data_IF_144941846531
#
_entry.id   IF_144941846531
#
_cell.length_a   1.000
_cell.length_b   1.000
_cell.length_c   1.000
_cell.angle_alpha   90.00
_cell.angle_beta   90.00
_cell.angle_gamma   90.00
#
_symmetry.space_group_name_H-M   'P 1'
#
loop_
_entity.id
_entity.type
_entity.pdbx_description
1 polymer ?
#
# COMPACT_ATOMS: atom_id res chain seq x y z
N UNK A 1 20.55 4.83 -12.54
CA UNK A 1 19.77 4.43 -13.78
C UNK A 1 18.76 4.86 -13.90
N UNK A 2 17.53 5.38 -13.76
CA UNK A 2 16.66 5.74 -13.11
C UNK A 2 15.37 4.77 -13.57
N UNK A 3 15.53 3.86 -14.79
CA UNK A 3 14.88 2.57 -14.91
C UNK A 3 15.16 1.31 -14.02
N UNK A 4 16.62 1.29 -13.66
CA UNK A 4 16.96 0.52 -12.37
C UNK A 4 16.31 0.97 -11.31
N UNK A 5 16.35 2.10 -11.23
CA UNK A 5 15.26 2.02 -9.53
C UNK A 5 13.83 2.18 -9.47
N UNK A 6 13.31 2.38 -10.61
CA UNK A 6 12.15 1.88 -10.63
C UNK A 6 11.49 0.06 -10.68
N UNK A 7 12.36 -0.43 -11.16
CA UNK A 7 12.76 -1.33 -11.15
C UNK A 7 12.75 -2.17 -9.83
N UNK A 8 13.51 -1.58 -8.87
CA UNK A 8 13.88 -2.03 -7.15
C UNK A 8 12.37 -1.53 -6.94
N UNK A 9 11.87 -0.44 -6.94
CA UNK A 9 10.56 -0.22 -6.22
C UNK A 9 9.36 -1.06 -6.62
N UNK A 10 9.17 -1.38 -8.06
CA UNK A 10 8.58 -2.42 -8.64
C UNK A 10 8.43 -4.00 -8.05
N UNK A 11 9.64 -4.22 -7.76
CA UNK A 11 9.49 -5.64 -7.28
C UNK A 11 10.39 -6.10 -5.73
N UNK A 12 10.55 -4.92 -5.24
CA UNK A 12 10.88 -4.88 -3.54
C UNK A 12 9.98 -5.46 -2.63
N UNK A 13 8.52 -5.62 -2.89
CA UNK A 13 7.95 -6.55 -2.37
C UNK A 13 7.77 -7.77 -2.37
N UNK A 14 8.68 -8.78 -3.42
CA UNK A 14 8.90 -9.75 -3.38
C UNK A 14 10.18 -10.29 -3.69
N UNK A 15 11.20 -9.04 -3.88
CA UNK A 15 12.67 -9.32 -4.22
C UNK A 15 12.57 -8.69 -2.56
N UNK A 16 14.38 -8.99 -2.35
CA UNK A 16 15.63 -8.42 -1.39
C UNK A 16 16.80 -8.32 -2.37
N UNK A 17 16.66 -7.34 -3.07
CA UNK A 17 17.60 -6.98 -4.05
C UNK A 17 18.97 -7.01 -3.37
N UNK A 18 19.30 -7.12 -2.04
CA UNK A 18 20.45 -7.24 -1.16
C UNK A 18 20.84 -8.22 -1.17
N UNK A 19 20.23 -9.46 -1.30
CA UNK A 19 20.24 -10.89 -0.69
C UNK A 19 19.65 -11.61 -1.70
N UNK A 20 18.88 -11.55 -2.63
CA UNK A 20 18.20 -12.30 -3.28
C UNK A 20 18.77 -12.41 -4.50
N UNK A 21 19.78 -11.46 -5.21
CA UNK A 21 19.95 -11.09 -6.56
C UNK A 21 21.43 -12.51 -6.66
N UNK A 22 21.06 -13.34 -7.72
CA UNK A 22 22.18 -14.28 -8.11
C UNK A 22 22.51 -14.24 -9.51
N UNK A 23 23.82 -14.83 -9.94
CA UNK A 23 24.25 -14.71 -11.07
C UNK A 23 22.81 -15.44 -12.18
N UNK A 24 23.03 -15.33 -13.35
CA UNK A 24 21.76 -15.53 -14.20
C UNK A 24 20.41 -15.38 -13.89
N UNK A 25 20.00 -14.35 -13.32
CA UNK A 25 18.70 -13.56 -12.91
C UNK A 25 18.74 -12.61 -14.24
N UNK A 26 17.87 -12.27 -15.01
CA UNK A 26 17.81 -11.71 -16.10
C UNK A 26 16.57 -10.86 -15.76
N UNK A 27 16.62 -9.54 -16.38
CA UNK A 27 15.46 -8.40 -16.50
C UNK A 27 15.24 -8.23 -17.93
N UNK A 28 13.62 -8.48 -18.40
CA UNK A 28 13.10 -7.57 -19.50
C UNK A 28 12.34 -6.31 -19.00
N UNK A 29 12.52 -5.34 -20.00
CA UNK A 29 11.84 -3.88 -19.14
C UNK A 29 11.50 -3.35 -20.90
N UNK A 30 10.34 -2.60 -20.81
CA UNK A 30 9.26 -2.09 -21.98
C UNK A 30 9.54 -0.34 -21.05
N UNK A 31 9.92 0.16 -21.51
CA UNK A 31 9.76 2.14 -20.78
C UNK A 31 9.37 3.35 -22.10
N UNK A 32 9.48 4.17 -21.18
CA UNK A 32 8.59 5.33 -21.85
C UNK A 32 9.78 5.65 -22.22
N UNK A 33 10.14 6.52 -23.76
CA UNK A 33 11.22 7.55 -23.79
C UNK A 33 10.63 8.85 -24.12
N UNK A 34 11.10 9.91 -23.31
CA UNK A 34 10.52 10.92 -23.56
C UNK A 34 12.17 12.06 -24.26
N UNK A 35 11.20 13.08 -25.33
CA UNK A 35 11.93 13.29 -25.87
C UNK A 35 11.80 15.06 -25.33
N UNK A 36 12.73 15.95 -25.32
CA UNK A 36 12.94 17.46 -25.04
C UNK A 36 13.55 17.64 -26.38
N UNK A 37 13.18 18.27 -27.29
CA UNK A 37 14.64 18.48 -28.56
C UNK A 37 15.59 17.51 -28.89
N UNK A 38 16.39 17.54 -28.91
CA UNK A 38 17.29 16.48 -29.01
C UNK A 38 17.42 15.59 -28.02
N UNK A 39 17.24 15.77 -27.03
CA UNK A 39 17.56 14.80 -25.53
C UNK A 39 16.26 14.00 -25.20
N UNK A 40 16.69 12.51 -25.16
CA UNK A 40 16.15 11.17 -24.78
C UNK A 40 16.51 11.16 -23.34
N UNK A 41 15.62 11.08 -22.53
CA UNK A 41 15.48 10.26 -20.91
C UNK A 41 14.55 9.28 -20.93
N UNK A 42 15.05 8.66 -19.90
CA UNK A 42 13.70 7.14 -19.69
C UNK A 42 12.87 7.76 -18.88
N UNK A 43 11.77 7.59 -19.31
CA UNK A 43 10.30 7.63 -18.77
C UNK A 43 9.81 6.40 -17.63
N UNK A 44 8.79 6.43 -17.52
CA UNK A 44 7.87 5.83 -16.71
C UNK A 44 8.16 3.81 -17.65
N UNK A 45 8.48 3.19 -16.46
CA UNK A 45 8.32 1.15 -17.01
C UNK A 45 6.84 1.35 -17.16
N UNK A 46 6.64 0.86 -18.06
CA UNK A 46 5.37 0.22 -18.76
C UNK A 46 5.12 -0.90 -18.34
N UNK A 47 6.05 -2.20 -18.41
CA UNK A 47 6.38 -3.55 -18.63
C UNK A 47 7.50 -4.02 -17.79
N UNK A 48 7.58 -4.72 -17.02
CA UNK A 48 8.86 -5.40 -16.29
C UNK A 48 8.65 -6.78 -16.52
N UNK A 49 9.90 -7.66 -16.50
CA UNK A 49 9.85 -9.23 -15.78
C UNK A 49 11.38 -9.20 -15.71
N UNK A 50 11.10 -10.51 -13.90
CA UNK A 50 12.13 -10.29 -13.67
C UNK A 50 12.30 -11.90 -13.36
N UNK A 51 13.71 -12.65 -13.92
CA UNK A 51 14.00 -14.07 -13.73
C UNK A 51 14.90 -14.24 -12.40
N UNK A 52 14.38 -14.86 -11.14
CA UNK A 52 15.36 -15.22 -10.34
C UNK A 52 14.85 -16.25 -10.01
N UNK A 53 16.02 -17.37 -9.76
CA UNK A 53 15.71 -18.89 -9.12
C UNK A 53 14.62 -19.31 -9.83
N UNK A 54 14.62 -19.35 -10.94
CA UNK A 54 13.47 -19.83 -11.63
C UNK A 54 11.97 -19.37 -11.33
N UNK A 55 11.72 -18.38 -10.91
CA UNK A 55 10.53 -17.69 -10.54
C UNK A 55 10.91 -16.78 -11.57
N UNK A 56 9.59 -16.60 -12.36
CA UNK A 56 9.17 -14.97 -12.96
C UNK A 56 8.02 -14.27 -12.39
N UNK A 57 8.65 -13.28 -11.96
CA UNK A 57 7.83 -12.03 -11.26
C UNK A 57 7.42 -11.08 -12.94
N UNK A 58 6.11 -10.69 -13.43
CA UNK A 58 5.30 -9.78 -14.16
C UNK A 58 4.79 -8.79 -13.40
N UNK A 59 5.24 -7.15 -14.31
CA UNK A 59 4.63 -6.68 -13.75
C UNK A 59 4.13 -5.40 -15.46
N UNK A 60 3.14 -4.62 -14.63
CA UNK A 60 2.49 -4.16 -15.87
C UNK A 60 1.83 -2.76 -15.48
N UNK A 61 1.99 -1.52 -15.88
CA UNK A 61 1.75 -0.70 -15.60
C UNK A 61 0.31 -0.09 -15.79
N UNK A 62 -0.41 0.20 -14.86
CA UNK A 62 -1.82 0.53 -15.41
C UNK A 62 -2.85 1.74 -14.45
N UNK A 63 -3.28 3.02 -14.90
CA UNK A 63 -3.96 3.91 -14.36
C UNK A 63 -5.36 3.40 -14.46
N UNK A 64 -5.52 3.29 -12.53
CA UNK A 64 -7.13 2.48 -12.78
C UNK A 64 -8.02 4.14 -12.69
N UNK A 65 -7.54 5.28 -13.08
CA UNK A 65 -8.72 6.32 -13.03
C UNK A 65 -8.70 7.09 -14.51
N UNK A 66 -7.79 5.82 -15.58
CA UNK A 66 -8.50 6.71 -17.03
C UNK A 66 -7.91 8.04 -17.05
N UNK A 67 -8.63 9.06 -18.01
CA UNK A 67 -8.22 9.95 -18.69
C UNK A 67 -9.21 10.98 -17.44
N UNK A 68 -9.63 10.43 -15.98
CA UNK A 68 -10.34 11.27 -15.31
C UNK A 68 -9.37 12.12 -14.33
N UNK A 69 -7.80 11.54 -14.16
CA UNK A 69 -7.48 11.03 -13.09
C UNK A 69 -6.78 9.97 -12.30
N UNK A 70 -5.88 9.73 -11.85
CA UNK A 70 -5.82 8.53 -11.36
C UNK A 70 -4.49 8.04 -11.12
N UNK A 71 -3.88 7.49 -9.64
CA UNK A 71 -3.04 7.56 -9.48
C UNK A 71 -2.33 5.56 -10.14
N UNK A 72 -1.72 6.05 -11.34
CA UNK A 72 -1.49 4.15 -11.69
C UNK A 72 -0.34 3.45 -11.04
N UNK A 73 -0.71 2.17 -11.21
CA UNK A 73 0.13 1.39 -10.00
C UNK A 73 0.31 0.05 -11.19
N UNK A 74 1.32 -0.50 -10.41
CA UNK A 74 1.46 -1.87 -11.51
C UNK A 74 1.24 -2.88 -11.02
N UNK A 75 0.71 -3.73 -11.56
CA UNK A 75 -0.26 -5.03 -11.62
C UNK A 75 0.35 -6.15 -12.53
N UNK A 76 0.41 -7.19 -11.62
CA UNK A 76 0.64 -8.59 -12.71
C UNK A 76 -0.04 -9.14 -13.88
N UNK A 77 0.48 -9.34 -14.74
CA UNK A 77 -0.15 -9.65 -15.65
C UNK A 77 -1.98 -10.54 -15.75
N UNK A 78 -1.60 -11.30 -14.10
CA UNK A 78 -3.40 -11.54 -13.99
C UNK A 78 -4.25 -10.20 -13.35
N UNK A 79 -3.48 -9.50 -13.25
CA UNK A 79 -4.23 -8.10 -12.49
C UNK A 79 -4.54 -8.01 -11.20
N UNK A 80 -3.47 -8.77 -10.46
CA UNK A 80 -3.21 -8.43 -9.31
C UNK A 80 -2.06 -7.42 -8.97
N UNK A 81 -2.44 -6.51 -8.05
CA UNK A 81 -1.55 -5.43 -7.64
C UNK A 81 -0.51 -6.05 -6.94
N UNK A 82 0.72 -5.67 -7.32
CA UNK A 82 1.92 -5.94 -6.66
C UNK A 82 2.56 -5.51 -5.54
N UNK A 83 1.93 -4.55 -4.84
CA UNK A 83 2.27 -4.06 -3.56
C UNK A 83 0.65 -4.97 -2.67
N UNK A 84 1.45 -5.03 -1.58
CA UNK A 84 1.02 -5.53 -0.38
C UNK A 84 -0.55 -4.90 -0.14
N UNK A 85 -1.73 -5.63 0.03
CA UNK A 85 -2.81 -5.36 0.08
C UNK A 85 -3.15 -3.83 1.75
N UNK A 86 -2.21 -4.51 2.40
CA UNK A 86 -2.16 -3.57 3.93
C UNK A 86 -0.75 -3.50 4.15
N UNK A 87 -0.10 -2.56 4.38
CA UNK A 87 1.02 -2.35 5.41
C UNK A 87 0.88 -2.62 6.54
N UNK A 88 1.80 -3.71 7.08
CA UNK A 88 1.90 -3.93 8.71
C UNK A 88 1.43 -2.75 9.99
N UNK A 89 2.40 -1.73 9.44
CA UNK A 89 1.99 -0.92 10.79
C UNK A 89 1.54 1.16 10.24
N UNK A 90 0.47 1.67 10.54
CA UNK A 90 -0.02 2.55 9.88
C UNK A 90 1.36 3.77 10.54
N UNK A 91 2.23 3.52 10.95
CA UNK A 91 3.52 4.69 11.54
C UNK A 91 4.71 3.90 10.78
N UNK A 92 6.15 4.60 10.30
CA UNK A 92 6.88 4.36 9.70
C UNK A 92 7.73 3.78 10.89
N UNK A 93 7.86 4.59 11.83
CA UNK A 93 8.75 4.22 12.87
C UNK A 93 7.81 4.19 14.29
N UNK A 94 7.40 2.68 14.96
CA UNK A 94 6.85 2.65 16.14
C UNK A 94 7.08 1.30 16.95
N UNK A 95 6.54 1.73 18.36
CA UNK A 95 6.71 0.46 19.21
C UNK A 95 5.23 0.21 19.59
N UNK A 96 4.80 -0.81 19.76
CA UNK A 96 3.79 -1.64 19.96
C UNK A 96 3.69 -1.36 21.65
N UNK A 97 2.79 -0.84 22.05
CA UNK A 97 2.60 -0.82 23.75
C UNK A 97 1.34 -1.50 24.25
N UNK A 98 0.41 -1.99 23.10
CA UNK A 98 -1.15 -2.12 23.83
C UNK A 98 -1.05 -3.76 22.50
N UNK A 99 -1.42 -4.75 22.83
CA UNK A 99 -2.00 -5.44 21.53
C UNK A 99 -3.46 -5.91 21.39
N UNK A 100 -3.95 -6.48 20.80
CA UNK A 100 -5.36 -7.22 20.90
C UNK A 100 -5.83 -8.11 21.59
N UNK A 101 -6.41 -7.47 23.05
CA UNK A 101 -6.93 -8.77 23.80
C UNK A 101 -7.76 -7.62 25.28
N UNK A 102 -7.87 -9.04 26.06
CA UNK A 102 -8.78 -8.59 26.82
C UNK A 102 -8.12 -8.06 27.87
N UNK A 103 -7.94 -6.64 28.77
CA UNK A 103 -7.26 -6.05 29.46
C UNK A 103 -7.92 -4.94 30.65
N UNK A 104 -7.54 -5.22 31.87
CA UNK A 104 -7.60 -4.65 32.37
C UNK A 104 -7.40 -2.86 31.80
N UNK A 105 -8.59 -1.80 31.99
CA UNK A 105 -8.70 -0.88 31.37
C UNK A 105 -8.03 0.43 32.61
N UNK A 106 -6.90 0.98 32.32
CA UNK A 106 -6.36 2.08 33.73
C UNK A 106 -7.03 3.23 33.96
N UNK A 107 -7.92 3.72 32.95
CA UNK A 107 -9.02 4.48 33.41
C UNK A 107 -10.29 4.55 34.13
N UNK A 108 -10.94 2.96 33.34
CA UNK A 108 -12.02 2.69 33.86
C UNK A 108 -11.88 1.81 35.00
N UNK A 109 -10.63 1.24 35.44
CA UNK A 109 -10.35 0.80 36.31
C UNK A 109 -11.87 -1.11 36.48
N UNK A 110 -11.83 -1.63 34.80
CA UNK A 110 -12.56 -2.47 34.74
C UNK A 110 -11.79 -3.36 33.30
N UNK A 111 -12.19 -4.66 33.45
CA UNK A 111 -11.54 -5.43 32.27
C UNK A 111 -12.18 -5.10 30.82
N UNK A 112 -11.61 -5.06 30.14
CA UNK A 112 -11.98 -4.55 28.69
C UNK A 112 -11.57 -5.30 27.37
N UNK A 113 -12.09 -5.21 26.62
CA UNK A 113 -11.30 -6.15 25.09
C UNK A 113 -10.85 -4.81 24.47
N UNK A 114 -10.08 -4.81 24.26
CA UNK A 114 -9.08 -3.99 23.38
C UNK A 114 -9.00 -4.42 21.76
N UNK A 115 -9.74 -3.55 21.48
CA UNK A 115 -10.37 -3.92 19.84
C UNK A 115 -9.52 -3.42 18.78
N UNK A 116 -7.64 -3.58 19.33
CA UNK A 116 -6.59 -2.62 18.45
C UNK A 116 -5.84 -3.09 18.76
N UNK A 117 -4.56 -2.36 18.30
CA UNK A 117 -3.16 -2.36 18.62
C UNK A 117 -2.54 -0.61 18.99
N UNK A 118 -2.16 -0.23 20.05
CA UNK A 118 -1.56 1.08 20.31
C UNK A 118 -0.24 0.78 19.72
N UNK A 119 0.36 1.95 18.94
CA UNK A 119 1.46 2.27 18.30
C UNK A 119 1.50 3.47 19.05
N UNK A 120 2.43 3.53 19.96
CA UNK A 120 3.49 4.39 20.76
C UNK A 120 4.29 5.44 20.08
N UNK A 121 4.13 6.47 19.67
CA UNK A 121 4.94 7.52 18.86
C UNK A 121 4.83 8.94 19.46
N UNK A 122 6.06 9.46 19.32
CA UNK A 122 5.71 11.26 19.65
C UNK A 122 4.52 12.13 18.97
N UNK A 123 3.81 13.07 19.76
CA UNK A 123 2.88 13.49 18.90
C UNK A 123 3.24 14.31 18.23
N UNK A 124 2.63 14.49 16.79
CA UNK A 124 2.98 15.00 15.52
C UNK A 124 3.44 13.98 14.39
N UNK A 125 3.61 12.89 15.22
CA UNK A 125 4.10 11.64 14.01
C UNK A 125 2.93 11.42 12.94
N UNK A 126 3.30 11.34 11.57
CA UNK A 126 2.69 11.22 11.04
C UNK A 126 2.31 10.13 10.71
N UNK A 127 0.62 9.55 10.85
CA UNK A 127 -0.16 8.61 10.43
C UNK A 127 -0.39 8.17 8.63
N UNK A 128 -0.19 6.90 8.30
CA UNK A 128 -0.62 6.86 6.96
C UNK A 128 -1.81 5.55 6.62
N UNK A 129 -2.25 5.93 5.72
CA UNK A 129 -3.17 5.17 5.17
C UNK A 129 -2.78 3.52 4.74
N UNK A 130 -3.13 2.44 6.28
CA UNK A 130 -2.20 1.03 5.74
C UNK A 130 -2.77 0.07 4.54
N UNK A 131 -4.27 0.71 3.73
CA UNK A 131 -4.80 0.59 2.13
C UNK A 131 -5.13 1.45 1.52
N UNK A 132 -5.34 1.74 0.31
CA UNK A 132 -6.00 2.51 -0.96
C UNK A 132 -7.63 2.41 0.13
N UNK A 133 -8.26 3.04 0.05
CA UNK A 133 -9.69 3.10 0.27
C UNK A 133 -10.29 4.72 0.29
N UNK A 134 -11.81 4.92 1.10
CA UNK A 134 -12.35 5.77 1.11
C UNK A 134 -12.39 6.42 2.07
N UNK A 135 -12.53 7.67 2.90
CA UNK A 135 -12.56 8.09 3.90
C UNK A 135 -14.25 7.51 4.06
N UNK A 136 -14.85 6.46 5.43
CA UNK A 136 -16.23 6.36 5.96
C UNK A 136 -16.47 8.07 7.10
N UNK A 137 -15.49 8.02 8.24
CA UNK A 137 -15.82 8.97 8.79
C UNK A 137 -14.45 9.55 9.03
N UNK A 138 -14.46 10.75 9.29
CA UNK A 138 -13.56 11.59 9.94
C UNK A 138 -13.87 13.10 11.07
N UNK A 139 -13.74 12.87 12.11
CA UNK A 139 -14.32 13.40 13.05
C UNK A 139 -13.85 12.97 14.36
N UNK A 140 -14.44 13.51 15.44
CA UNK A 140 -14.63 13.26 16.94
C UNK A 140 -15.71 12.15 17.38
N UNK A 141 -15.13 10.86 17.80
CA UNK A 141 -15.60 9.98 18.73
C UNK A 141 -15.39 10.28 20.37
N UNK A 142 -16.74 9.94 20.85
CA UNK A 142 -16.23 9.41 22.69
C UNK A 142 -15.45 8.39 23.03
N UNK A 143 -14.53 8.15 23.55
CA UNK A 143 -13.68 7.30 23.45
C UNK A 143 -12.35 7.56 22.96
N UNK A 144 -12.54 8.02 21.37
CA UNK A 144 -11.66 7.58 20.36
C UNK A 144 -10.78 9.07 20.67
N UNK A 145 -11.72 9.95 20.49
CA UNK A 145 -11.30 11.21 20.42
C UNK A 145 -10.91 11.42 18.89
N UNK A 146 -10.22 12.74 18.46
CA UNK A 146 -10.62 12.62 17.14
C UNK A 146 -9.84 11.02 15.95
N UNK A 147 -10.48 10.82 14.85
CA UNK A 147 -10.40 9.41 14.55
C UNK A 147 -10.59 9.95 13.02
N UNK A 148 -10.54 8.85 12.05
CA UNK A 148 -10.40 8.52 11.06
C UNK A 148 -10.82 7.12 10.80
N UNK A 149 -12.04 6.17 9.77
CA UNK A 149 -12.40 5.17 9.67
C UNK A 149 -12.15 5.56 7.82
N UNK A 150 -11.23 4.17 7.69
CA UNK A 150 -11.15 4.00 6.42
C UNK A 150 -11.93 2.65 5.89
N UNK A 151 -12.57 2.80 4.80
CA UNK A 151 -13.02 1.55 4.17
C UNK A 151 -12.15 1.15 2.72
N UNK A 152 -11.90 -0.07 2.59
CA UNK A 152 -11.14 -0.86 1.92
C UNK A 152 -12.06 -1.31 0.79
N UNK A 153 -11.54 -2.02 0.14
CA UNK A 153 -12.10 -3.18 -0.76
C UNK A 153 -12.23 -3.93 -0.23
N UNK A 154 -13.42 -4.55 -0.40
CA UNK A 154 -14.01 -6.16 -0.17
C UNK A 154 -14.62 -5.48 1.06
N UNK A 155 -14.25 -6.38 1.95
CA UNK A 155 -14.95 -6.41 3.41
C UNK A 155 -13.70 -5.69 4.61
N UNK A 156 -12.79 -5.24 4.27
CA UNK A 156 -12.25 -4.54 4.94
C UNK A 156 -12.23 -2.92 5.49
N UNK A 157 -12.05 -2.81 6.73
CA UNK A 157 -12.25 -1.62 7.47
C UNK A 157 -11.35 -0.90 8.43
N UNK A 158 -10.60 -0.28 8.56
CA UNK A 158 -9.50 0.20 9.84
C UNK A 158 -9.61 1.75 10.04
N UNK A 159 -9.53 1.62 11.29
CA UNK A 159 -9.93 2.93 12.18
C UNK A 159 -8.14 3.31 12.43
N UNK A 160 -8.25 5.02 13.26
CA UNK A 160 -6.96 5.71 13.53
C UNK A 160 -7.70 6.58 14.47
N UNK A 161 -7.75 5.87 15.94
CA UNK A 161 -7.90 7.45 16.81
C UNK A 161 -6.58 7.92 17.49
N UNK A 162 -7.19 8.59 18.40
CA UNK A 162 -6.20 9.51 19.21
C UNK A 162 -5.12 10.68 18.34
N UNK A 163 -5.93 10.88 17.58
CA UNK A 163 -5.63 11.29 16.12
C UNK A 163 -4.86 13.13 16.93
N UNK A 164 -3.88 13.78 16.45
CA UNK A 164 -3.92 15.31 16.97
C UNK A 164 -4.58 15.86 16.15
N UNK A 165 -5.12 15.48 14.47
CA UNK A 165 -5.49 16.38 13.96
C UNK A 165 -5.81 15.75 12.04
N UNK A 166 -6.31 15.91 11.41
CA UNK A 166 -6.40 15.27 10.02
C UNK A 166 -5.86 16.50 8.88
N UNK A 167 -5.11 15.78 8.26
CA UNK A 167 -4.89 15.86 6.68
C UNK A 167 -5.64 16.74 6.34
N UNK A 168 -5.00 17.40 4.93
CA UNK A 168 -5.92 18.59 4.37
C UNK A 168 -6.42 17.61 3.58
N UNK A 169 -7.88 17.84 3.55
CA UNK A 169 -9.23 16.91 2.39
C UNK A 169 -9.18 15.87 3.04
N UNK A 170 -9.04 15.74 4.67
CA UNK A 170 -10.05 14.73 4.81
C UNK A 170 -10.90 14.54 5.30
N UNK A 171 -12.07 14.28 4.29
CA UNK A 171 -13.50 14.25 5.26
C UNK A 171 -13.84 12.93 4.42
N UNK A 172 -15.77 12.73 5.22
CA UNK A 172 -16.28 11.11 4.11
C UNK A 172 -16.21 11.13 2.81
N UNK A 173 -16.07 10.65 2.15
CA UNK A 173 -16.16 10.27 1.17
C UNK A 173 -14.51 10.53 0.25
N UNK A 174 -13.66 11.13 1.10
CA UNK A 174 -12.36 11.19 0.31
C UNK A 174 -11.40 10.04 0.14
N UNK A 175 -11.11 9.99 -1.20
CA UNK A 175 -9.97 8.77 -1.85
C UNK A 175 -8.83 9.11 -1.03
N UNK A 176 -7.65 7.96 -0.56
CA UNK A 176 -6.69 7.92 -0.04
C UNK A 176 -5.75 6.69 -0.55
N UNK A 177 -4.73 6.59 -0.94
CA UNK A 177 -3.82 6.04 -1.58
C UNK A 177 -3.03 4.75 -0.27
N UNK A 178 -2.70 3.79 -0.06
CA UNK A 178 -1.55 3.06 0.99
C UNK A 178 -0.19 4.14 0.81
N UNK A 179 -0.20 4.46 2.18
CA UNK A 179 0.68 5.38 2.52
C UNK A 179 0.54 7.06 2.41
N UNK A 180 -0.42 7.13 1.76
CA UNK A 180 -0.81 8.77 2.17
C UNK A 180 -1.08 9.07 3.76
N UNK A 181 -0.44 10.28 3.67
CA UNK A 181 -0.74 11.13 5.31
C UNK A 181 -1.64 11.20 5.78
N UNK A 182 -3.17 10.61 6.51
CA UNK A 182 -4.09 11.14 6.45
C UNK A 182 -4.38 11.69 8.02
N UNK A 183 -3.25 12.33 8.70
CA UNK A 183 -3.26 12.87 10.25
C UNK A 183 -2.09 12.87 11.03
N UNK A 184 -2.24 13.35 12.01
CA UNK A 184 -0.88 13.07 13.21
C UNK A 184 -1.21 12.18 14.03
N UNK A 185 -0.37 11.76 14.99
CA UNK A 185 -0.60 11.03 16.17
C UNK A 185 -0.87 11.93 17.45
N UNK A 186 -1.57 12.25 18.07
CA UNK A 186 -2.15 12.84 19.29
C UNK A 186 -2.20 12.03 20.72
N UNK A 187 -3.03 13.11 21.03
CA UNK A 187 -3.46 12.09 22.43
C UNK A 187 -4.82 13.08 22.99
N UNK A 188 -5.55 12.94 21.63
CA UNK A 188 -7.07 13.30 22.26
C UNK A 188 -8.00 12.32 22.70
N UNK A 189 -9.27 12.31 23.12
CA UNK A 189 -9.96 11.58 23.58
C UNK A 189 -9.50 10.66 24.96
N UNK A 190 -10.07 9.06 25.17
CA UNK A 190 -9.56 8.47 26.39
C UNK A 190 -8.41 7.94 26.35
N UNK A 191 -7.00 8.48 26.60
CA UNK A 191 -5.81 8.16 26.40
C UNK A 191 -4.97 8.72 27.98
N UNK A 192 -4.00 7.74 27.96
CA UNK A 192 -2.80 7.54 29.25
C UNK A 192 -1.29 8.62 28.43
N UNK A 193 -1.26 8.41 27.17
CA UNK A 193 0.12 8.96 26.49
C UNK A 193 -0.28 9.05 24.64
N UNK A 194 1.01 9.95 24.47
CA UNK A 194 0.77 9.84 22.86
C UNK A 194 0.82 8.41 22.34
N UNK A 195 0.02 8.35 21.43
CA UNK A 195 0.31 7.29 21.01
C UNK A 195 -1.34 6.81 19.37
N UNK A 196 -1.14 6.10 18.18
CA UNK A 196 -2.15 5.84 17.62
C UNK A 196 -2.63 4.59 17.98
N UNK A 197 -4.35 4.32 18.45
CA UNK A 197 -5.07 2.89 18.55
C UNK A 197 -5.25 2.79 17.07
N UNK A 198 -4.80 1.58 16.59
CA UNK A 198 -5.12 1.08 15.27
C UNK A 198 -6.04 -0.10 15.21
N UNK A 199 -7.74 -0.08 14.71
CA UNK A 199 -8.55 -0.96 14.59
C UNK A 199 -8.36 -1.85 13.12
N UNK A 200 -8.55 -2.91 13.00
CA UNK A 200 -8.52 -3.50 11.75
C UNK A 200 -9.85 -4.62 12.15
N UNK A 201 -11.11 -4.55 10.88
CA UNK A 201 -12.51 -5.23 11.05
C UNK A 201 -12.45 -5.82 9.83
N UNK A 202 -13.02 -6.76 9.82
CA UNK A 202 -13.48 -8.14 8.63
C UNK A 202 -15.16 -8.15 8.60
N UNK A 203 -15.83 -7.64 7.76
CA UNK A 203 -16.97 -7.52 8.15
C UNK A 203 -17.77 -6.75 8.92
N UNK A 204 -17.42 -5.61 9.65
CA UNK A 204 -16.96 -4.81 10.77
C UNK A 204 -16.90 -5.91 11.79
N UNK A 205 -16.78 -6.71 11.77
CA UNK A 205 -16.14 -7.37 13.03
C UNK A 205 -14.62 -6.86 13.20
N UNK A 206 -14.22 -6.61 14.66
CA UNK A 206 -12.81 -6.67 14.92
C UNK A 206 -11.87 -8.08 15.05
N UNK A 207 -10.72 -7.74 14.27
CA UNK A 207 -10.20 -8.76 14.43
C UNK A 207 -8.55 -8.05 14.73
N UNK A 208 -7.31 -9.13 15.25
CA UNK A 208 -6.30 -8.55 15.53
C UNK A 208 -5.69 -7.89 14.33
N UNK A 209 -4.80 -6.78 14.43
CA UNK A 209 -4.44 -6.60 12.96
C UNK A 209 -3.01 -6.90 13.03
N UNK A 210 -2.62 -8.06 14.05
CA UNK A 210 -1.06 -8.19 13.96
C UNK A 210 -1.28 -9.70 13.24
N UNK A 211 -2.30 -10.51 13.81
CA UNK A 211 -2.30 -11.78 12.89
C UNK A 211 -3.39 -12.57 12.19
N UNK A 212 -4.45 -11.52 11.76
CA UNK A 212 -5.31 -11.59 10.57
C UNK A 212 -4.66 -11.75 9.01
N UNK A 213 -5.12 -12.79 8.81
CA UNK A 213 -4.93 -13.40 7.46
C UNK A 213 -5.56 -12.31 6.32
N UNK A 214 -4.69 -11.44 6.08
CA UNK A 214 -5.32 -10.67 4.81
C UNK A 214 -4.38 -11.18 3.20
N UNK A 215 -5.67 -10.71 2.29
CA UNK A 215 -4.94 -11.11 0.87
C UNK A 215 -3.69 -10.42 0.99
N UNK A 216 -2.62 -11.31 -0.04
CA UNK A 216 -1.21 -10.23 -0.37
C UNK A 216 -1.39 -9.13 -0.76
N UNK A 217 -2.47 -9.43 -1.92
CA UNK A 217 -2.55 -8.21 -2.72
C UNK A 217 -4.12 -8.24 -3.18
N UNK A 218 -4.88 -7.41 -3.48
CA UNK A 218 -5.81 -6.89 -3.70
C UNK A 218 -5.60 -7.27 -5.53
N UNK A 219 -7.30 -7.87 -6.36
CA UNK A 219 -7.09 -7.59 -7.59
C UNK A 219 -7.56 -6.25 -8.11
N UNK A 220 -7.49 -5.95 -9.24
CA UNK A 220 -8.10 -5.34 -10.04
C UNK A 220 -9.13 -5.32 -10.34
N UNK A 221 -9.85 -3.99 -9.55
CA UNK A 221 -11.68 -3.84 -9.39
C UNK A 221 -12.03 -4.72 -10.85
N UNK A 222 -13.62 -5.01 -10.84
CA UNK A 222 -14.30 -5.45 -12.14
C UNK A 222 -14.28 -4.88 -12.84
N UNK A 223 -14.93 -3.60 -12.90
CA UNK A 223 -14.82 -2.34 -13.41
C UNK A 223 -13.46 -2.01 -14.35
N UNK A 224 -12.58 -1.77 -14.06
CA UNK A 224 -11.26 -1.35 -14.39
C UNK A 224 -10.51 -2.73 -15.29
N UNK A 225 -11.41 -3.94 -15.27
CA UNK A 225 -10.76 -5.19 -16.03
C UNK A 225 -10.93 -5.35 -17.78
N UNK A 226 -12.09 -4.88 -18.24
CA UNK A 226 -12.12 -4.40 -19.30
C UNK A 226 -10.98 -3.65 -19.88
N UNK A 227 -10.48 -2.67 -19.59
CA UNK A 227 -9.61 -2.13 -19.81
C UNK A 227 -8.32 -2.55 -19.50
N UNK A 228 -7.76 -2.95 -18.33
CA UNK A 228 -6.48 -3.60 -18.00
C UNK A 228 -6.12 -4.58 -19.02
N UNK A 229 -7.20 -5.22 -19.48
CA UNK A 229 -7.09 -6.31 -20.64
C UNK A 229 -6.57 -5.93 -21.53
N UNK A 230 -7.28 -4.71 -21.83
CA UNK A 230 -6.89 -3.74 -23.31
C UNK A 230 -5.83 -3.01 -23.64
N UNK A 231 -5.28 -2.74 -22.49
CA UNK A 231 -3.70 -1.80 -22.19
C UNK A 231 -2.71 -2.52 -22.17
N UNK A 232 -3.03 -4.35 -20.90
CA UNK A 232 -1.96 -5.07 -21.24
C UNK A 232 -1.49 -5.40 -22.21
N UNK A 233 -2.08 -6.51 -22.85
CA UNK A 233 -1.80 -6.94 -24.18
C UNK A 233 -0.76 -6.11 -24.73
N UNK A 234 -0.71 -5.43 -25.56
CA UNK A 234 0.70 -4.84 -25.91
C UNK A 234 1.70 -5.15 -25.30
N UNK A 235 1.91 -4.73 -23.83
CA UNK A 235 2.87 -5.20 -23.52
C UNK A 235 3.28 -6.31 -22.52
N UNK A 236 2.74 -7.52 -22.87
CA UNK A 236 2.59 -8.55 -22.42
C UNK A 236 2.82 -9.23 -23.48
N UNK A 237 2.62 -8.96 -24.89
CA UNK A 237 3.46 -9.50 -26.23
C UNK A 237 5.03 -8.97 -26.45
N UNK A 238 5.36 -7.48 -25.92
CA UNK A 238 6.60 -7.17 -25.93
C UNK A 238 7.42 -7.59 -25.10
N UNK A 239 6.82 -7.92 -23.73
CA UNK A 239 7.82 -9.14 -22.76
C UNK A 239 7.99 -9.98 -23.37
N UNK A 240 7.43 -11.19 -24.34
CA UNK A 240 7.26 -12.10 -24.73
C UNK A 240 8.60 -12.48 -25.83
N UNK A 241 8.23 -10.99 -26.63
CA UNK A 241 9.55 -11.20 -27.46
C UNK A 241 10.83 -10.73 -26.97
N UNK A 242 11.04 -10.03 -25.98
CA UNK A 242 12.37 -9.83 -25.13
C UNK A 242 12.52 -10.98 -24.79
N UNK A 243 12.19 -12.15 -24.09
CA UNK A 243 11.99 -13.23 -23.63
C UNK A 243 13.17 -14.46 -24.92
N UNK A 244 12.66 -13.73 -25.81
CA UNK A 244 13.30 -15.08 -27.40
C UNK A 244 14.71 -14.35 -27.55
N UNK A 245 15.05 -13.15 -27.03
CA UNK A 245 16.15 -12.30 -27.97
C UNK A 245 17.14 -12.75 -26.83
N UNK A 246 18.50 -12.62 -27.35
CA UNK A 246 19.80 -13.28 -26.37
C UNK A 246 19.78 -12.19 -25.47
N UNK A 247 20.13 -11.88 -24.27
CA UNK A 247 20.94 -10.92 -23.41
C UNK A 247 22.27 -10.19 -24.46
N UNK A 248 21.79 -8.82 -24.54
CA UNK A 248 22.87 -8.06 -24.53
C UNK A 248 24.15 -8.74 -23.26
N UNK A 249 25.09 -8.83 -23.67
CA UNK A 249 26.84 -8.92 -22.96
C UNK A 249 26.38 -7.68 -22.84
N UNK A 250 26.48 -6.76 -21.85
CA UNK A 250 27.25 -5.88 -21.73
C UNK A 250 28.62 -6.40 -20.75
N UNK A 251 29.38 -5.99 -21.18
CA UNK A 251 30.76 -5.90 -20.79
C UNK A 251 31.38 -4.47 -19.87
#
# INVERSE_FOLDING_TARGET
DPVAVQLVEIFSTDIDFHKDLRRGDRFSVVYEVLTDGEAMRPGRVLSAEFSNLGRTLNAVWFNTGGEKGGRGEYYTLEGRNIRKAFLRSPLEFSRITSGFSMRFHPILNTWRAHNGVDYAAPIGTRIKATADGTVEFAGVQQGYGNVIILRHQGKYTTLYAHMQGFAPGMRKGSRVHQGDVIGAVGMTGMTTGPHVHYEFRVNDVHVDPLSVAVPYSFPIEPHARARFEQQKAPQARLLALLRDTSPANFE
#
